data_IF_656387981224
#
_entry.id   IF_656387981224
#
_cell.length_a   1.000
_cell.length_b   1.000
_cell.length_c   1.000
_cell.angle_alpha   90.00
_cell.angle_beta   90.00
_cell.angle_gamma   90.00
#
_symmetry.space_group_name_H-M   'P 1'
#
loop_
_entity.id
_entity.type
_entity.pdbx_description
1 polymer ?
#
# COMPACT_ATOMS: atom_id res chain seq x y z
N UNK A 1 20.44 -9.64 2.68
CA UNK A 1 19.71 -8.86 2.16
C UNK A 1 19.84 -8.68 1.13
N UNK A 2 20.83 -7.42 0.86
CA UNK A 2 20.99 -6.67 -0.87
C UNK A 2 21.66 -7.70 -1.29
N UNK A 3 22.71 -8.18 -1.54
CA UNK A 3 23.52 -9.25 -1.64
C UNK A 3 22.20 -10.15 -2.61
N UNK A 4 21.52 -11.14 -2.10
CA UNK A 4 20.49 -11.79 -2.44
C UNK A 4 19.34 -11.25 -3.77
N UNK A 5 19.21 -9.81 -3.18
CA UNK A 5 17.98 -8.86 -4.12
C UNK A 5 19.23 -8.52 -4.93
N UNK A 6 20.70 -8.39 -5.28
CA UNK A 6 21.44 -8.51 -6.18
C UNK A 6 21.11 -9.32 -7.44
N UNK A 7 21.30 -10.90 -6.40
CA UNK A 7 21.45 -11.94 -7.46
C UNK A 7 19.54 -12.33 -8.18
N UNK A 8 18.62 -11.30 -7.49
CA UNK A 8 17.39 -11.74 -8.05
C UNK A 8 17.67 -10.34 -9.60
N UNK A 9 18.32 -9.31 -9.27
CA UNK A 9 18.67 -8.50 -10.37
C UNK A 9 18.96 -9.20 -11.51
N UNK A 10 20.52 -10.18 -11.01
CA UNK A 10 21.05 -10.57 -12.27
C UNK A 10 19.90 -11.15 -13.01
N UNK A 11 19.21 -12.76 -12.37
CA UNK A 11 18.56 -13.15 -12.92
C UNK A 11 17.11 -12.85 -13.67
N UNK A 12 16.88 -11.65 -13.29
CA UNK A 12 16.01 -10.56 -14.15
C UNK A 12 16.52 -10.21 -15.75
N UNK A 13 17.82 -9.50 -15.07
CA UNK A 13 18.68 -8.73 -16.38
C UNK A 13 18.59 -9.89 -17.14
N UNK A 14 19.15 -11.28 -17.01
CA UNK A 14 19.37 -11.99 -17.92
C UNK A 14 17.93 -12.54 -18.71
N UNK A 15 16.76 -12.61 -18.29
CA UNK A 15 15.61 -12.55 -18.93
C UNK A 15 14.86 -11.49 -19.71
N UNK A 16 15.48 -10.56 -18.96
CA UNK A 16 15.45 -9.26 -20.10
C UNK A 16 16.03 -8.84 -21.48
N UNK A 17 17.61 -8.63 -21.17
CA UNK A 17 18.30 -9.40 -22.20
C UNK A 17 18.03 -10.43 -23.04
N UNK A 18 17.55 -11.33 -22.78
CA UNK A 18 17.18 -12.91 -23.54
C UNK A 18 15.51 -12.49 -24.32
N UNK A 19 14.89 -11.46 -24.16
CA UNK A 19 13.90 -11.08 -24.14
C UNK A 19 12.48 -12.02 -23.63
N UNK A 20 12.34 -13.05 -22.69
CA UNK A 20 11.95 -14.04 -22.02
C UNK A 20 10.86 -13.38 -22.18
N UNK A 21 9.74 -14.31 -22.13
CA UNK A 21 8.57 -14.05 -21.23
C UNK A 21 7.95 -14.12 -19.55
N UNK A 22 7.67 -13.05 -18.79
CA UNK A 22 7.72 -12.50 -17.56
C UNK A 22 6.57 -12.53 -16.92
N UNK A 23 6.22 -13.65 -15.93
CA UNK A 23 5.05 -14.58 -15.37
C UNK A 23 5.14 -13.79 -13.80
N UNK A 24 4.17 -11.95 -13.36
CA UNK A 24 4.22 -11.64 -12.36
C UNK A 24 3.38 -12.48 -11.51
N UNK A 25 2.88 -12.67 -10.50
CA UNK A 25 1.96 -13.27 -9.53
C UNK A 25 1.93 -12.38 -8.41
N UNK A 26 0.80 -11.41 -7.66
CA UNK A 26 1.07 -10.39 -6.85
C UNK A 26 -0.44 -10.96 -6.07
N UNK A 27 -0.02 -9.99 -4.56
CA UNK A 27 -1.31 -9.63 -4.16
C UNK A 27 -2.13 -9.10 -3.75
N UNK A 28 -3.53 -8.69 -3.53
CA UNK A 28 -4.53 -7.70 -4.13
C UNK A 28 -4.63 -6.42 -3.08
N UNK A 29 -4.10 -6.73 -2.30
CA UNK A 29 -4.15 -5.39 -1.25
C UNK A 29 -3.27 -3.62 -2.15
N UNK A 30 -3.03 -2.91 -1.24
CA UNK A 30 -2.23 -2.04 -1.22
C UNK A 30 -0.88 -2.29 -1.86
N UNK A 31 -0.39 -3.01 -0.95
CA UNK A 31 1.66 -3.76 -0.66
C UNK A 31 1.82 -4.76 -2.14
N UNK A 32 0.76 -5.34 -1.99
CA UNK A 32 0.53 -6.67 -3.50
C UNK A 32 0.79 -5.40 -4.92
N UNK A 33 -0.10 -4.94 -4.91
CA UNK A 33 -0.54 -3.84 -6.06
C UNK A 33 0.47 -3.04 -6.55
N UNK A 34 0.99 -2.16 -5.47
CA UNK A 34 2.14 -1.55 -5.33
C UNK A 34 3.72 -2.71 -6.20
N UNK A 35 3.70 -3.77 -5.60
CA UNK A 35 4.85 -4.67 -5.99
C UNK A 35 4.69 -5.27 -7.11
N UNK A 36 3.56 -5.05 -7.42
CA UNK A 36 2.93 -5.98 -8.76
C UNK A 36 4.11 -4.68 -10.00
N UNK A 37 3.00 -3.48 -9.51
CA UNK A 37 3.61 -2.19 -10.14
C UNK A 37 5.00 -1.66 -10.36
N UNK A 38 6.00 -1.88 -9.60
CA UNK A 38 6.87 -1.93 -9.35
C UNK A 38 7.77 -3.27 -10.81
N UNK A 39 7.68 -3.78 -10.71
CA UNK A 39 7.98 -5.15 -11.44
C UNK A 39 7.13 -4.40 -12.77
N UNK A 40 6.17 -4.45 -13.14
CA UNK A 40 5.63 -4.12 -14.22
C UNK A 40 5.87 -2.68 -15.35
N UNK A 41 6.52 -1.89 -13.77
CA UNK A 41 6.71 -0.21 -14.47
C UNK A 41 8.47 -0.43 -15.00
N UNK A 42 9.12 -1.76 -14.40
CA UNK A 42 10.46 -1.89 -14.92
C UNK A 42 10.22 -2.82 -16.46
N UNK A 43 9.85 -3.45 -16.27
CA UNK A 43 9.45 -4.32 -17.70
C UNK A 43 8.87 -3.67 -18.98
N UNK A 44 7.76 -2.88 -18.40
CA UNK A 44 7.19 -2.20 -19.75
C UNK A 44 8.29 -1.20 -20.15
N UNK A 45 9.18 -0.47 -19.07
CA UNK A 45 10.25 0.32 -19.71
C UNK A 45 11.34 -0.47 -20.37
N UNK A 46 11.93 -2.10 -20.23
CA UNK A 46 12.75 -2.37 -20.98
C UNK A 46 11.93 -3.15 -22.16
N UNK A 47 10.94 -2.76 -22.32
CA UNK A 47 9.83 -3.01 -23.46
C UNK A 47 9.75 -4.87 -23.71
N UNK A 48 9.66 -5.38 -22.75
CA UNK A 48 9.99 -7.11 -22.19
C UNK A 48 8.29 -7.32 -22.02
N UNK A 49 8.01 -8.64 -22.86
CA UNK A 49 6.56 -9.06 -22.57
C UNK A 49 6.73 -9.63 -21.35
N UNK A 50 5.37 -9.36 -20.32
CA UNK A 50 5.25 -10.17 -19.20
C UNK A 50 3.65 -10.32 -18.74
N UNK A 51 2.80 -10.62 -18.23
CA UNK A 51 1.31 -11.02 -17.73
C UNK A 51 1.23 -11.30 -16.06
N UNK A 52 0.47 -9.93 -15.45
CA UNK A 52 0.36 -9.91 -14.39
C UNK A 52 -0.53 -10.52 -13.81
N UNK A 53 -1.26 -11.25 -13.32
CA UNK A 53 -2.41 -11.49 -12.22
C UNK A 53 -2.05 -11.52 -10.84
N UNK A 54 -3.25 -10.88 -10.06
CA UNK A 54 -3.05 -10.52 -8.85
C UNK A 54 -4.42 -11.13 -8.14
N UNK A 55 -4.18 -11.85 -7.17
CA UNK A 55 -4.70 -12.70 -6.22
C UNK A 55 -4.83 -12.74 -4.98
N UNK A 56 -6.06 -12.84 -4.13
CA UNK A 56 -6.01 -12.53 -2.84
C UNK A 56 -5.69 -13.60 -1.92
N UNK A 57 -5.28 -14.78 -2.30
CA UNK A 57 -4.47 -15.23 -1.51
C UNK A 57 -3.46 -16.73 -2.76
N UNK A 58 -2.80 -17.17 -2.76
CA UNK A 58 -1.96 -18.23 -3.51
C UNK A 58 -2.23 -19.60 -2.85
N UNK A 59 -2.48 -20.49 -3.95
CA UNK A 59 -3.39 -21.57 -3.76
C UNK A 59 -2.51 -22.78 -4.56
N UNK A 60 -2.56 -24.29 -4.17
CA UNK A 60 -1.85 -24.72 -4.55
C UNK A 60 -2.40 -25.26 -6.31
N UNK A 61 -3.78 -24.46 -6.34
CA UNK A 61 -4.85 -24.89 -7.67
C UNK A 61 -3.98 -24.07 -8.62
N UNK A 62 -3.59 -22.74 -8.22
CA UNK A 62 -2.85 -21.69 -9.36
C UNK A 62 -1.73 -22.19 -9.56
N UNK A 63 -0.66 -22.93 -8.48
CA UNK A 63 0.63 -22.98 -8.45
C UNK A 63 0.28 -24.13 -9.30
N UNK A 64 -0.16 -24.96 -9.46
CA UNK A 64 0.14 -26.37 -10.66
C UNK A 64 -0.66 -25.71 -11.64
N UNK A 65 -1.44 -24.97 -12.29
CA UNK A 65 -1.78 -24.13 -13.45
C UNK A 65 -0.09 -23.41 -14.00
N UNK A 66 0.84 -23.04 -13.26
CA UNK A 66 1.55 -22.48 -13.64
C UNK A 66 2.44 -23.36 -13.85
N UNK A 67 2.69 -24.20 -13.09
CA UNK A 67 3.62 -25.19 -13.08
C UNK A 67 3.76 -25.66 -14.73
N UNK A 68 2.49 -25.60 -15.52
CA UNK A 68 1.98 -26.11 -16.78
C UNK A 68 2.01 -25.41 -17.85
N UNK A 69 2.01 -23.75 -17.97
CA UNK A 69 2.31 -22.93 -18.57
C UNK A 69 3.78 -22.48 -18.75
N UNK A 70 3.65 -22.28 -19.78
CA UNK A 70 5.38 -22.31 -20.77
C UNK A 70 5.75 -20.38 -20.12
N UNK A 71 6.41 -20.57 -18.98
CA UNK A 71 7.29 -18.88 -18.37
C UNK A 71 8.71 -19.65 -18.74
N UNK A 72 9.69 -18.52 -18.95
CA UNK A 72 11.09 -18.58 -18.63
C UNK A 72 11.08 -18.04 -17.52
N UNK A 73 10.55 -17.13 -16.30
CA UNK A 73 10.68 -16.65 -15.10
C UNK A 73 9.29 -16.24 -14.89
N UNK A 74 9.22 -16.98 -13.53
CA UNK A 74 7.72 -16.69 -12.64
C UNK A 74 8.31 -15.77 -11.32
N UNK A 75 7.72 -14.81 -11.04
CA UNK A 75 7.92 -13.70 -9.61
C UNK A 75 6.52 -13.42 -9.17
N UNK A 76 6.71 -13.93 -7.92
CA UNK A 76 5.53 -14.30 -6.71
C UNK A 76 6.20 -12.61 -5.81
N UNK A 77 4.79 -11.96 -6.10
CA UNK A 77 5.56 -10.65 -5.28
C UNK A 77 4.60 -10.32 -3.76
N UNK A 78 4.83 -9.90 -2.85
CA UNK A 78 4.19 -9.71 -1.66
C UNK A 78 3.01 -11.07 -1.67
N UNK A 79 4.03 -12.24 -1.62
CA UNK A 79 3.64 -13.50 -1.41
C UNK A 79 4.45 -14.72 -1.93
N UNK A 80 4.54 -16.04 -1.41
CA UNK A 80 5.16 -16.90 -1.97
C UNK A 80 6.24 -17.69 -0.91
N UNK A 81 6.40 -17.09 -0.04
CA UNK A 81 7.43 -17.39 1.17
C UNK A 81 6.97 -18.60 1.84
N UNK A 82 5.91 -19.20 1.74
CA UNK A 82 5.13 -20.19 2.66
C UNK A 82 5.03 -21.14 1.53
N UNK A 83 5.17 -20.75 0.54
CA UNK A 83 5.11 -22.32 -1.04
C UNK A 83 6.09 -22.65 -1.34
N UNK A 84 7.61 -22.33 -0.93
CA UNK A 84 9.19 -22.41 -1.08
C UNK A 84 9.24 -23.52 -2.00
N UNK A 85 8.38 -24.89 -0.95
CA UNK A 85 9.01 -26.35 -1.37
C UNK A 85 8.11 -26.71 -2.87
N UNK A 86 7.03 -26.33 -2.95
CA UNK A 86 5.78 -26.25 -3.93
C UNK A 86 6.75 -25.66 -5.36
N UNK A 87 7.23 -24.52 -5.11
CA UNK A 87 7.65 -23.33 -5.95
C UNK A 87 9.39 -24.03 -6.69
N UNK A 88 10.28 -24.67 -5.51
CA UNK A 88 11.07 -25.32 -6.07
C UNK A 88 11.20 -26.37 -7.16
N UNK A 89 9.85 -26.73 -7.44
CA UNK A 89 9.34 -28.14 -8.42
C UNK A 89 9.16 -27.17 -9.92
N UNK A 90 9.61 -25.79 -9.97
CA UNK A 90 9.30 -25.42 -11.78
C UNK A 90 10.65 -25.48 -11.99
N UNK A 91 10.20 -25.48 -13.52
CA UNK A 91 11.34 -25.90 -14.35
C UNK A 91 11.80 -24.72 -14.86
N UNK A 92 11.38 -23.44 -14.40
CA UNK A 92 12.07 -22.37 -15.28
C UNK A 92 12.56 -21.44 -14.05
N UNK A 93 13.08 -20.43 -13.91
CA UNK A 93 13.57 -19.38 -12.93
C UNK A 93 12.63 -18.88 -12.22
N UNK A 94 12.85 -19.41 -10.28
CA UNK A 94 11.36 -18.33 -9.55
C UNK A 94 12.29 -17.54 -8.68
N UNK A 95 11.44 -15.78 -8.89
CA UNK A 95 11.83 -14.91 -7.90
C UNK A 95 10.56 -14.99 -6.87
N UNK A 96 11.01 -15.04 -5.76
CA UNK A 96 10.23 -15.08 -4.82
C UNK A 96 10.65 -13.59 -4.16
N UNK A 97 9.90 -12.68 -4.10
CA UNK A 97 9.89 -11.02 -3.39
C UNK A 97 8.83 -10.90 -2.45
N UNK A 98 8.83 -11.15 -1.09
CA UNK A 98 7.68 -11.94 -0.22
C UNK A 98 8.49 -10.50 1.57
N UNK A 99 7.86 -10.62 2.03
CA UNK A 99 8.06 -9.96 3.27
C UNK A 99 6.57 -11.10 4.54
N UNK A 100 6.21 -12.13 4.36
CA UNK A 100 5.52 -12.79 5.01
C UNK A 100 6.38 -13.77 5.51
N UNK A 101 5.37 -14.26 6.46
CA UNK A 101 6.42 -15.63 7.51
C UNK A 101 7.16 -16.46 6.15
N UNK A 102 8.44 -17.29 6.86
CA UNK A 102 8.76 -18.39 6.00
C UNK A 102 8.38 -20.00 6.15
N UNK A 103 8.57 -20.48 5.18
CA UNK A 103 8.35 -21.80 5.60
C UNK A 103 9.87 -22.71 6.07
N UNK A 104 9.80 -23.57 6.88
CA UNK A 104 11.19 -24.17 6.83
C UNK A 104 11.69 -24.84 6.00
N UNK A 105 11.36 -24.44 4.53
CA UNK A 105 12.18 -25.57 3.54
C UNK A 105 12.79 -24.66 2.86
N UNK A 106 13.91 -25.17 2.10
CA UNK A 106 14.83 -23.87 1.87
C UNK A 106 15.18 -23.80 0.25
N UNK A 107 15.52 -22.56 -0.31
CA UNK A 107 15.32 -22.38 -1.82
C UNK A 107 16.10 -23.24 -3.08
N UNK A 108 15.86 -24.17 -3.46
CA UNK A 108 16.90 -24.36 -4.85
C UNK A 108 17.26 -23.58 -5.86
N UNK A 109 18.01 -23.95 -6.19
CA UNK A 109 19.53 -23.20 -7.17
C UNK A 109 18.16 -22.32 -8.27
N UNK A 110 17.45 -22.65 -8.42
CA UNK A 110 16.17 -21.63 -9.76
C UNK A 110 15.17 -21.27 -8.51
N UNK A 111 15.34 -20.95 -7.01
CA UNK A 111 14.57 -19.92 -6.74
C UNK A 111 15.43 -19.00 -5.86
N UNK A 112 15.53 -18.05 -5.82
CA UNK A 112 15.67 -16.06 -5.62
C UNK A 112 14.97 -16.19 -4.61
N UNK A 113 14.82 -16.33 -3.86
CA UNK A 113 14.34 -16.04 -2.11
C UNK A 113 14.50 -14.68 -1.74
N UNK A 114 13.67 -13.32 -2.27
CA UNK A 114 14.16 -11.99 -1.02
C UNK A 114 12.99 -11.60 -0.41
N UNK A 115 13.25 -12.13 0.95
CA UNK A 115 12.51 -11.84 2.08
C UNK A 115 13.43 -11.95 3.55
N UNK A 116 12.76 -10.43 4.16
CA UNK A 116 13.34 -9.56 5.47
C UNK A 116 13.76 -10.89 6.11
N UNK A 117 12.70 -12.39 6.85
CA UNK A 117 13.23 -12.46 7.93
C UNK A 117 14.01 -13.64 7.62
N UNK A 118 14.57 -14.08 6.47
CA UNK A 118 15.98 -14.28 5.91
C UNK A 118 17.11 -14.07 6.50
N UNK A 119 16.81 -12.98 6.93
CA UNK A 119 17.95 -11.97 7.35
C UNK A 119 17.97 -11.14 9.07
N UNK A 120 16.92 -11.69 9.91
CA UNK A 120 17.00 -11.38 10.64
C UNK A 120 16.10 -9.96 10.85
N UNK A 121 15.26 -9.31 9.67
CA UNK A 121 14.88 -8.18 9.50
C UNK A 121 13.50 -8.46 9.62
N UNK A 122 12.80 -7.36 10.50
CA UNK A 122 11.12 -7.41 10.86
C UNK A 122 10.12 -6.77 9.52
N UNK A 123 9.57 -8.22 8.70
CA UNK A 123 9.08 -8.01 7.64
C UNK A 123 8.08 -7.31 7.99
N UNK A 124 7.42 -6.93 8.85
CA UNK A 124 6.23 -6.32 9.37
C UNK A 124 6.04 -4.55 10.02
N UNK A 125 7.20 -4.13 9.76
CA UNK A 125 8.18 -2.91 9.84
C UNK A 125 9.11 -1.78 9.09
N UNK A 126 9.85 -3.28 8.50
CA UNK A 126 11.53 -2.83 7.99
C UNK A 126 11.60 -2.72 6.44
N UNK A 127 10.90 -3.48 6.30
CA UNK A 127 10.74 -3.69 4.78
C UNK A 127 8.77 -4.54 4.07
N UNK A 128 8.33 -3.96 3.34
CA UNK A 128 7.19 -4.47 2.57
C UNK A 128 7.18 -5.77 1.54
N UNK A 129 6.24 -6.24 0.94
CA UNK A 129 6.22 -7.21 -0.44
C UNK A 129 6.49 -5.80 -1.52
N UNK A 130 6.38 -5.01 -1.80
CA UNK A 130 6.67 -4.23 -2.52
C UNK A 130 8.36 -3.67 -2.52
N UNK A 131 8.86 -3.13 -1.37
CA UNK A 131 10.01 -3.47 -0.62
C UNK A 131 10.98 -4.28 -1.26
N UNK A 132 10.72 -5.38 -1.09
CA UNK A 132 11.22 -6.67 -1.51
C UNK A 132 11.23 -7.14 -3.35
N UNK A 133 9.90 -6.43 -3.66
CA UNK A 133 9.66 -6.29 -5.19
C UNK A 133 11.01 -4.80 -6.07
N UNK A 134 10.83 -4.12 -5.17
CA UNK A 134 11.90 -2.65 -5.37
C UNK A 134 13.01 -3.63 -5.60
N UNK A 135 13.67 -4.16 -4.13
CA UNK A 135 14.77 -4.34 -3.75
C UNK A 135 15.47 -5.04 -5.21
N UNK A 136 14.47 -6.02 -5.94
CA UNK A 136 14.73 -7.13 -7.07
C UNK A 136 15.46 -6.23 -8.31
N UNK A 137 14.46 -4.96 -8.66
CA UNK A 137 14.50 -4.45 -9.53
C UNK A 137 15.50 -3.38 -9.47
N UNK A 138 15.96 -2.99 -8.42
CA UNK A 138 16.96 -1.68 -7.90
C UNK A 138 18.14 -1.43 -9.02
N UNK A 139 18.61 -2.67 -8.87
CA UNK A 139 20.17 -2.50 -9.56
C UNK A 139 19.96 -2.65 -11.21
N UNK A 140 19.02 -2.73 -11.38
CA UNK A 140 19.00 -2.42 -13.09
C UNK A 140 18.13 -0.80 -13.07
N UNK A 141 19.10 0.22 -13.04
CA UNK A 141 18.69 1.31 -12.59
C UNK A 141 17.08 2.07 -12.48
N UNK A 142 16.66 1.28 -11.78
CA UNK A 142 15.12 1.67 -11.19
C UNK A 142 14.72 2.30 -10.19
N UNK A 143 16.01 2.94 -9.91
CA UNK A 143 15.44 3.67 -8.74
C UNK A 143 14.35 4.70 -8.51
N UNK A 144 13.85 5.55 -10.04
CA UNK A 144 12.70 6.11 -9.50
C UNK A 144 11.51 5.32 -9.25
N UNK A 145 11.61 4.12 -8.94
CA UNK A 145 9.94 3.62 -9.10
C UNK A 145 9.97 3.25 -7.30
N UNK A 146 11.40 3.85 -6.48
CA UNK A 146 11.04 3.33 -5.54
C UNK A 146 9.89 3.82 -4.60
N UNK A 147 9.38 4.75 -5.04
CA UNK A 147 7.86 5.78 -4.42
C UNK A 147 7.02 4.77 -4.82
N UNK A 148 6.84 3.93 -5.34
CA UNK A 148 5.80 2.84 -5.74
C UNK A 148 5.84 1.68 -4.34
N UNK A 149 7.17 1.26 -4.12
CA UNK A 149 7.47 0.18 -2.69
C UNK A 149 7.33 1.01 -1.45
N UNK A 150 7.35 2.25 -1.50
CA UNK A 150 6.81 3.34 -0.05
C UNK A 150 5.19 3.61 0.17
N UNK A 151 4.60 3.49 -1.49
CA UNK A 151 3.30 3.21 -1.31
C UNK A 151 2.74 1.92 -1.08
N UNK A 152 3.60 0.79 -1.15
CA UNK A 152 2.76 -0.15 -0.66
C UNK A 152 3.25 -0.05 1.12
N UNK A 153 4.35 -0.09 1.53
CA UNK A 153 4.66 -0.12 2.88
C UNK A 153 3.83 0.92 3.49
N UNK A 154 3.30 1.60 3.07
CA UNK A 154 1.92 2.76 3.83
C UNK A 154 1.00 1.58 4.07
N UNK A 155 0.50 1.06 2.83
CA UNK A 155 -0.53 -0.26 2.57
C UNK A 155 -0.24 -1.39 4.02
N UNK A 156 1.01 -0.87 4.09
CA UNK A 156 1.19 -2.37 5.50
C UNK A 156 1.40 -1.70 6.65
N UNK A 157 1.23 -0.06 6.88
CA UNK A 157 1.10 0.31 8.08
C UNK A 157 2.66 1.01 8.78
N UNK A 158 3.53 0.50 7.80
CA UNK A 158 5.06 0.66 7.96
C UNK A 158 5.45 1.88 8.17
N UNK A 159 4.87 3.13 7.48
CA UNK A 159 5.25 4.45 6.93
C UNK A 159 4.78 5.43 8.22
N UNK A 160 3.71 4.89 8.83
CA UNK A 160 2.94 5.55 10.07
C UNK A 160 3.78 6.71 11.18
N UNK A 161 4.50 6.23 11.83
CA UNK A 161 5.57 6.36 12.78
C UNK A 161 7.02 6.72 11.67
N UNK A 162 7.30 6.76 10.25
CA UNK A 162 8.21 7.36 9.95
C UNK A 162 8.64 5.64 9.38
N UNK A 163 9.71 5.73 8.45
CA UNK A 163 10.27 4.21 7.83
C UNK A 163 11.23 4.11 8.68
N UNK A 164 11.73 2.45 8.87
CA UNK A 164 12.99 2.44 9.61
C UNK A 164 13.22 1.34 8.55
N UNK A 165 14.89 0.90 9.28
CA UNK A 165 15.07 -0.60 8.49
C UNK A 165 15.27 -0.39 6.95
N UNK A 166 15.46 -1.41 6.00
CA UNK A 166 15.15 -1.41 4.59
C UNK A 166 14.79 -0.31 4.04
N UNK A 167 13.43 -0.09 4.31
CA UNK A 167 12.49 0.82 4.17
C UNK A 167 12.91 2.54 3.78
N UNK A 168 14.43 2.57 4.80
CA UNK A 168 15.18 3.50 4.86
C UNK A 168 15.82 4.02 3.49
N UNK A 169 16.55 2.76 3.28
CA UNK A 169 17.35 2.66 1.93
C UNK A 169 16.31 3.23 0.77
N UNK A 170 15.29 2.49 0.96
CA UNK A 170 14.31 3.21 -0.07
C UNK A 170 13.90 4.19 -0.43
N UNK A 171 13.39 5.46 1.00
CA UNK A 171 13.68 6.48 0.78
C UNK A 171 14.71 7.37 0.43
N UNK A 172 15.70 6.56 0.93
CA UNK A 172 16.65 7.91 -0.05
C UNK A 172 16.89 7.56 -1.15
N UNK A 173 16.68 6.22 -2.14
CA UNK A 173 16.91 5.71 -3.49
C UNK A 173 15.36 7.23 -4.40
N UNK A 174 14.55 6.84 -3.56
CA UNK A 174 13.25 7.79 -3.88
C UNK A 174 13.43 9.56 -3.64
N UNK A 175 13.67 10.11 -2.85
CA UNK A 175 14.79 11.14 -2.80
C UNK A 175 15.47 11.55 -3.88
N UNK A 176 16.39 10.89 -4.26
CA UNK A 176 17.84 10.88 -5.30
C UNK A 176 17.13 11.06 -6.41
N UNK A 177 16.16 9.78 -6.80
CA UNK A 177 15.31 10.14 -8.35
C UNK A 177 14.71 11.20 -8.34
N UNK A 178 14.44 11.95 -7.78
CA UNK A 178 13.58 13.15 -7.71
C UNK A 178 12.22 12.92 -7.51
N UNK A 179 11.84 12.15 -6.91
CA UNK A 179 10.66 11.36 -7.04
C UNK A 179 9.84 11.19 -5.41
N UNK A 180 10.30 12.04 -4.40
CA UNK A 180 9.80 11.94 -3.41
C UNK A 180 10.37 13.13 -2.40
N UNK A 181 9.31 13.97 -2.46
CA UNK A 181 9.58 15.32 -1.05
C UNK A 181 9.29 14.81 0.37
N UNK A 182 9.82 15.05 1.14
CA UNK A 182 9.03 14.65 2.70
C UNK A 182 9.07 16.40 3.30
N UNK A 183 8.07 16.87 3.73
CA UNK A 183 7.73 17.73 4.76
C UNK A 183 6.75 17.20 5.70
N UNK A 184 7.08 18.23 7.11
CA UNK A 184 5.86 18.32 8.08
C UNK A 184 4.60 18.84 7.56
N UNK A 185 2.98 18.29 8.36
CA UNK A 185 2.03 18.64 7.75
C UNK A 185 1.12 17.94 8.50
N UNK A 186 0.17 17.91 8.40
CA UNK A 186 -1.09 17.44 9.18
C UNK A 186 -1.07 15.93 8.58
N UNK A 187 -1.51 15.19 9.22
CA UNK A 187 -1.99 13.70 8.76
C UNK A 187 -2.91 13.55 8.30
N UNK A 188 -4.26 14.40 7.95
CA UNK A 188 -5.42 14.33 7.73
C UNK A 188 -5.45 13.20 5.97
N UNK A 189 -6.53 13.12 5.84
CA UNK A 189 -6.64 12.06 4.68
C UNK A 189 -7.50 12.82 3.86
N UNK A 190 -7.84 12.40 2.42
CA UNK A 190 -8.44 13.08 1.35
C UNK A 190 -8.11 14.41 1.42
N UNK A 191 -7.11 15.40 1.68
CA UNK A 191 -6.90 16.78 1.65
C UNK A 191 -7.63 17.23 0.47
N UNK A 192 -7.87 16.75 -0.73
CA UNK A 192 -7.64 17.39 -2.30
C UNK A 192 -9.06 16.89 -2.70
N UNK A 193 -9.84 15.97 -2.20
CA UNK A 193 -11.15 15.52 -2.59
C UNK A 193 -12.08 15.49 -2.35
N UNK A 194 -12.03 15.47 -0.87
CA UNK A 194 -13.08 15.43 -0.07
C UNK A 194 -13.11 16.93 0.76
N UNK A 195 -14.51 16.97 1.62
CA UNK A 195 -15.09 18.35 2.08
C UNK A 195 -13.86 18.26 3.53
N UNK A 196 -13.90 18.93 4.40
CA UNK A 196 -13.12 18.97 4.98
C UNK A 196 -13.23 18.34 6.19
N UNK A 197 -15.13 18.17 6.88
CA UNK A 197 -15.10 17.75 7.62
C UNK A 197 -14.78 15.94 7.62
N UNK A 198 -15.15 15.86 5.95
CA UNK A 198 -15.18 14.18 5.66
C UNK A 198 -13.58 13.75 6.13
N UNK A 199 -12.54 15.01 5.80
CA UNK A 199 -11.52 14.22 5.85
C UNK A 199 -11.13 14.27 7.26
N UNK A 200 -11.20 15.16 8.01
CA UNK A 200 -11.43 14.96 9.77
C UNK A 200 -12.00 13.50 9.99
N UNK A 201 -13.06 13.28 9.73
CA UNK A 201 -14.03 12.09 9.98
C UNK A 201 -13.36 10.70 9.63
N UNK A 202 -12.93 10.46 8.43
CA UNK A 202 -12.75 9.53 7.88
C UNK A 202 -10.67 9.54 7.73
N UNK A 203 -10.19 10.50 8.85
CA UNK A 203 -8.67 10.07 9.16
C UNK A 203 -8.78 9.33 10.39
N UNK A 204 -8.42 7.47 10.31
CA UNK A 204 -8.60 6.72 11.54
C UNK A 204 -7.01 6.67 11.91
N UNK A 205 -5.89 7.11 11.55
CA UNK A 205 -5.17 6.94 11.60
C UNK A 205 -3.91 8.60 11.52
N UNK A 206 -3.47 9.18 12.62
CA UNK A 206 -3.80 8.94 14.07
C UNK A 206 -5.27 9.27 13.71
N UNK A 207 -5.91 8.66 15.51
CA UNK A 207 -7.06 8.80 15.59
C UNK A 207 -7.61 10.26 16.31
N UNK A 208 -8.63 10.60 16.04
CA UNK A 208 -8.78 11.76 16.42
C UNK A 208 -10.49 11.57 17.75
N UNK A 209 -9.80 11.78 18.94
CA UNK A 209 -11.35 11.51 19.70
C UNK A 209 -12.43 12.78 19.45
N UNK A 210 -13.63 12.42 19.49
CA UNK A 210 -14.63 12.99 18.85
C UNK A 210 -14.84 13.74 17.63
N UNK A 211 -13.81 13.21 16.65
CA UNK A 211 -13.92 13.88 15.32
C UNK A 211 -13.66 12.35 14.24
N UNK A 212 -12.75 11.87 14.23
CA UNK A 212 -12.81 10.00 13.68
C UNK A 212 -13.79 9.01 13.30
N UNK A 213 -14.54 8.87 12.26
CA UNK A 213 -15.53 8.49 12.14
C UNK A 213 -16.73 8.98 12.76
N UNK A 214 -16.94 10.14 13.14
CA UNK A 214 -18.03 10.96 13.26
C UNK A 214 -18.28 12.38 12.61
N UNK A 215 -19.30 12.46 11.45
CA UNK A 215 -19.25 13.14 10.84
C UNK A 215 -20.07 14.66 10.99
N UNK A 216 -20.50 14.51 12.38
CA UNK A 216 -21.51 15.34 13.02
C UNK A 216 -20.15 16.07 14.09
N UNK A 217 -19.40 15.16 14.97
CA UNK A 217 -18.96 15.79 15.59
C UNK A 217 -17.39 16.39 15.09
N UNK A 218 -16.93 15.83 13.68
CA UNK A 218 -16.32 16.86 12.96
C UNK A 218 -16.64 17.81 12.49
N UNK A 219 -17.94 18.28 11.96
CA UNK A 219 -18.53 19.36 11.59
C UNK A 219 -18.54 20.58 12.78
N UNK A 220 -19.22 19.92 13.30
CA UNK A 220 -19.32 21.02 14.92
C UNK A 220 -17.31 21.94 15.67
N UNK A 221 -16.58 20.40 15.33
CA UNK A 221 -15.22 20.98 16.07
C UNK A 221 -14.68 22.08 15.12
N UNK A 222 -15.05 22.02 13.71
CA UNK A 222 -14.80 23.19 12.53
C UNK A 222 -15.46 24.39 12.97
N UNK A 223 -16.81 24.41 12.87
CA UNK A 223 -17.61 25.40 12.95
C UNK A 223 -17.09 25.69 15.02
N UNK A 224 -16.61 25.48 15.77
CA UNK A 224 -15.79 26.15 16.60
C UNK A 224 -14.60 27.19 16.22
N UNK A 225 -14.20 27.21 15.56
CA UNK A 225 -13.12 27.65 14.77
C UNK A 225 -13.35 28.65 13.88
N UNK A 226 -14.66 28.54 13.57
CA UNK A 226 -14.99 29.79 11.96
C UNK A 226 -14.79 29.23 10.79
N UNK A 227 -14.26 27.76 10.82
CA UNK A 227 -13.94 27.45 9.72
C UNK A 227 -14.72 26.41 8.97
N UNK A 228 -14.46 26.90 7.44
CA UNK A 228 -15.45 26.25 6.54
C UNK A 228 -15.78 24.66 6.50
N UNK A 229 -16.36 23.94 7.28
CA UNK A 229 -16.52 22.75 7.25
C UNK A 229 -16.48 21.89 5.46
N UNK A 230 -17.08 22.83 4.36
CA UNK A 230 -17.94 22.16 3.17
C UNK A 230 -16.31 22.87 2.04
N UNK A 231 -15.28 22.90 2.44
CA UNK A 231 -14.41 23.36 1.48
C UNK A 231 -13.08 22.17 2.04
N UNK A 232 -12.57 22.17 0.77
CA UNK A 232 -11.47 21.39 0.85
C UNK A 232 -10.30 21.51 1.68
N UNK A 233 -9.54 20.88 2.74
CA UNK A 233 -8.39 21.45 3.22
C UNK A 233 -6.89 22.16 2.13
N UNK A 234 -7.04 21.45 0.92
CA UNK A 234 -6.06 22.47 -0.41
C UNK A 234 -6.54 23.41 -0.40
N UNK A 235 -7.66 24.08 0.29
CA UNK A 235 -8.11 25.50 -0.57
C UNK A 235 -8.26 26.51 0.82
N UNK A 236 -8.02 25.81 1.86
CA UNK A 236 -7.59 26.52 3.12
C UNK A 236 -6.51 27.84 3.13
N UNK A 237 -7.12 28.78 3.56
CA UNK A 237 -5.45 29.67 3.88
C UNK A 237 -4.51 29.19 4.47
N UNK A 238 -3.28 29.86 4.63
CA UNK A 238 -1.76 29.50 5.71
C UNK A 238 -2.76 29.99 7.07
N UNK A 239 -3.48 30.88 7.49
CA UNK A 239 -3.90 31.27 8.56
C UNK A 239 -4.83 30.41 9.18
N UNK A 240 -5.47 29.76 8.33
CA UNK A 240 -6.63 28.86 8.77
C UNK A 240 -6.34 27.50 8.84
N UNK A 241 -5.07 26.70 7.70
CA UNK A 241 -4.33 26.06 8.38
C UNK A 241 -3.24 25.84 9.53
N UNK A 242 -2.76 26.95 10.08
CA UNK A 242 -2.06 26.96 11.06
C UNK A 242 -3.52 27.01 12.01
N UNK A 243 -4.32 27.54 12.17
CA UNK A 243 -5.34 27.55 13.28
C UNK A 243 -5.54 25.87 13.20
N UNK A 244 -6.24 25.65 12.35
CA UNK A 244 -6.24 23.70 12.21
C UNK A 244 -5.68 22.91 12.99
N UNK A 245 -4.28 22.90 12.39
CA UNK A 245 -3.10 22.75 12.93
C UNK A 245 -3.02 22.28 14.96
N UNK A 246 -3.38 23.66 15.22
CA UNK A 246 -2.92 23.75 16.56
C UNK A 246 -3.69 23.43 17.37
N UNK A 247 -5.43 23.55 16.96
CA UNK A 247 -6.51 22.70 17.48
C UNK A 247 -6.28 20.96 17.42
N UNK A 248 -5.64 20.55 16.09
CA UNK A 248 -5.65 19.29 16.06
C UNK A 248 -4.73 18.46 16.68
N UNK A 249 -3.52 19.40 17.03
CA UNK A 249 -2.39 18.73 17.30
C UNK A 249 -2.44 18.77 19.30
N UNK A 250 -3.35 19.69 19.98
CA UNK A 250 -4.31 19.51 20.73
C UNK A 250 -4.60 17.91 21.38
N UNK A 251 -5.62 17.87 19.91
CA UNK A 251 -6.56 16.70 20.43
C UNK A 251 -5.50 15.14 20.41
N UNK A 252 -4.38 15.14 19.31
CA UNK A 252 -3.80 14.15 18.93
C UNK A 252 -2.66 14.93 18.50
N UNK A 253 -0.99 14.85 19.16
CA UNK A 253 -0.09 14.96 18.68
C UNK A 253 0.85 14.66 17.45
N UNK A 254 0.17 13.64 17.17
CA UNK A 254 0.91 12.74 16.16
C UNK A 254 -0.33 12.79 14.94
N UNK A 255 -0.99 13.73 14.74
CA UNK A 255 -1.45 13.92 14.09
C UNK A 255 -0.73 15.15 12.27
N UNK A 256 0.34 15.78 13.08
CA UNK A 256 1.35 16.28 12.88
C UNK A 256 2.64 16.14 12.34
N UNK A 257 3.68 15.46 11.51
CA UNK A 257 4.82 14.76 11.40
C UNK A 257 5.09 15.04 9.69
N UNK A 258 6.00 14.31 9.33
CA UNK A 258 6.00 13.67 7.94
C UNK A 258 5.28 13.20 7.18
N UNK A 259 4.59 13.78 5.87
CA UNK A 259 4.52 13.71 5.08
C UNK A 259 5.02 13.20 3.78
N UNK A 260 5.45 12.41 2.92
CA UNK A 260 5.46 11.67 2.03
C UNK A 260 5.03 11.92 0.84
N UNK A 261 5.60 12.99 -0.25
CA UNK A 261 4.68 13.39 -1.57
C UNK A 261 5.69 13.51 -2.98
N UNK A 262 5.08 13.03 -3.91
CA UNK A 262 5.48 12.73 -5.03
C UNK A 262 5.20 14.29 -5.73
N UNK A 263 6.16 14.72 -6.44
CA UNK A 263 5.76 16.20 -6.79
C UNK A 263 5.57 16.50 -8.27
N UNK A 264 5.48 14.99 -8.96
CA UNK A 264 5.30 15.39 -10.31
C UNK A 264 3.83 14.41 -10.52
N UNK A 265 3.32 14.13 -9.49
CA UNK A 265 2.13 13.49 -9.61
C UNK A 265 0.96 14.43 -9.18
N UNK A 266 -0.21 14.41 -9.80
CA UNK A 266 -1.85 14.90 -9.86
C UNK A 266 -2.00 15.14 -8.23
N UNK A 267 -2.80 16.08 -7.89
CA UNK A 267 -2.91 16.03 -6.35
C UNK A 267 -3.70 15.12 -5.52
N UNK A 268 -4.33 14.35 -6.60
CA UNK A 268 -5.03 13.22 -5.59
C UNK A 268 -4.08 11.94 -5.31
N UNK A 269 -2.91 11.94 -5.83
CA UNK A 269 -1.92 11.01 -6.02
C UNK A 269 -0.69 11.47 -5.27
N UNK A 270 -0.70 12.16 -5.01
CA UNK A 270 0.62 12.79 -4.97
C UNK A 270 0.86 12.77 -3.53
N UNK A 271 0.11 12.27 -2.45
CA UNK A 271 0.16 12.08 -1.00
C UNK A 271 0.54 10.47 -1.11
N UNK A 272 1.68 9.54 -0.75
CA UNK A 272 1.98 8.44 -0.92
C UNK A 272 0.82 7.62 -0.20
N UNK A 273 0.80 7.61 1.44
CA UNK A 273 -0.69 7.16 1.94
C UNK A 273 -1.65 7.18 1.74
N UNK A 274 -2.16 8.43 0.48
CA UNK A 274 -3.52 8.49 0.12
C UNK A 274 -3.52 7.98 -1.28
N UNK A 275 -2.85 7.45 -1.60
CA UNK A 275 -2.45 6.59 -2.68
C UNK A 275 -2.34 5.45 -2.52
N UNK A 276 -1.69 4.86 -1.24
CA UNK A 276 -2.08 3.25 -0.82
C UNK A 276 -3.59 3.39 -0.82
N UNK A 277 -4.58 3.88 -0.14
CA UNK A 277 -5.81 4.27 0.04
C UNK A 277 -6.71 4.06 -1.49
N UNK A 278 -6.31 4.81 -2.15
CA UNK A 278 -6.87 4.20 -3.10
C UNK A 278 -6.80 2.91 -3.91
N UNK A 279 -5.39 2.24 -3.94
CA UNK A 279 -5.05 1.00 -4.20
C UNK A 279 -5.76 0.28 -3.66
N UNK A 280 -5.44 0.16 -2.33
CA UNK A 280 -6.16 -0.47 -1.09
C UNK A 280 -8.07 -0.52 -1.40
N UNK A 281 -8.54 0.29 -1.88
CA UNK A 281 -9.78 0.43 -2.32
C UNK A 281 -10.43 -0.37 -3.36
N UNK A 282 -9.07 -0.37 -4.50
CA UNK A 282 -9.44 -1.48 -5.43
C UNK A 282 -9.65 -3.03 -5.43
N UNK A 283 -8.32 -3.06 -4.41
CA UNK A 283 -8.09 -4.39 -3.70
C UNK A 283 -9.27 -5.03 -3.08
N UNK A 284 -9.60 -4.06 -2.17
CA UNK A 284 -10.79 -4.45 -1.66
C UNK A 284 -12.51 -5.19 -2.15
N UNK A 285 -12.33 -4.11 -3.28
CA UNK A 285 -13.55 -4.18 -3.98
C UNK A 285 -13.19 -5.51 -5.52
N UNK A 286 -12.25 -5.89 -5.48
CA UNK A 286 -12.06 -6.83 -6.08
C UNK A 286 -11.52 -6.09 -7.80
N UNK A 287 -10.90 -5.01 -7.74
CA UNK A 287 -10.68 -4.14 -8.84
C UNK A 287 -9.23 -4.21 -9.05
N UNK A 288 -8.81 -5.39 -9.08
CA UNK A 288 -7.38 -5.10 -8.61
C UNK A 288 -6.39 -4.87 -9.94
N UNK A 289 -7.11 -5.30 -11.42
CA UNK A 289 -6.66 -4.54 -12.41
C UNK A 289 -7.02 -3.12 -12.88
N UNK A 290 -8.14 -2.43 -12.00
CA UNK A 290 -8.13 -0.85 -11.95
C UNK A 290 -6.41 -0.45 -11.30
N UNK A 291 -6.66 -0.97 -9.98
CA UNK A 291 -5.20 -0.14 -9.21
C UNK A 291 -3.98 -0.51 -9.89
N UNK A 292 -3.62 -1.73 -10.69
CA UNK A 292 -2.48 -1.40 -11.41
C UNK A 292 -2.41 -0.50 -12.53
N UNK A 293 -3.72 -0.42 -13.37
CA UNK A 293 -3.91 0.86 -14.40
C UNK A 293 -3.42 2.00 -13.64
N UNK A 294 -3.96 2.00 -13.01
CA UNK A 294 -3.37 3.57 -12.20
C UNK A 294 -2.04 3.82 -11.61
N UNK A 295 -1.50 2.29 -11.88
CA UNK A 295 -0.37 2.99 -11.53
C UNK A 295 0.91 2.84 -12.19
N UNK A 296 -0.02 1.93 -13.66
CA UNK A 296 0.70 1.98 -14.73
C UNK A 296 0.94 3.27 -15.41
N UNK A 297 -0.02 4.33 -14.97
CA UNK A 297 0.08 5.52 -15.50
C UNK A 297 -1.40 5.83 -16.14
N UNK A 298 -2.46 5.14 -15.55
CA UNK A 298 -4.01 5.78 -16.65
C UNK A 298 -4.40 6.94 -15.37
N UNK A 299 -5.21 8.07 -15.65
CA UNK A 299 -5.20 9.24 -14.83
C UNK A 299 -6.69 9.32 -15.12
N UNK A 300 -7.24 9.09 -15.85
CA UNK A 300 -8.98 9.65 -15.88
C UNK A 300 -9.76 8.39 -15.43
N UNK A 301 -10.18 7.48 -16.42
CA UNK A 301 -11.31 6.63 -15.87
C UNK A 301 -11.27 5.71 -14.97
N UNK A 302 -9.83 5.18 -14.76
CA UNK A 302 -9.64 4.64 -13.87
C UNK A 302 -9.46 5.25 -12.99
N UNK A 303 -9.22 6.32 -12.53
CA UNK A 303 -8.81 6.75 -11.00
C UNK A 303 -9.89 7.23 -10.84
N UNK A 304 -10.85 8.25 -11.29
CA UNK A 304 -12.24 8.31 -11.19
C UNK A 304 -12.95 7.07 -10.79
N UNK A 305 -12.85 5.87 -11.43
CA UNK A 305 -13.48 4.91 -10.53
C UNK A 305 -12.70 4.24 -9.30
N UNK A 306 -11.78 4.29 -8.97
CA UNK A 306 -11.10 3.94 -7.89
C UNK A 306 -11.35 4.86 -6.60
N UNK A 307 -11.13 6.71 -6.63
CA UNK A 307 -12.02 7.03 -6.14
C UNK A 307 -13.26 7.44 -5.55
N UNK A 308 -14.15 6.51 -6.38
CA UNK A 308 -15.69 6.58 -6.11
C UNK A 308 -15.91 5.10 -5.34
N UNK A 309 -14.95 4.54 -5.46
CA UNK A 309 -14.34 2.94 -4.22
C UNK A 309 -14.08 3.73 -2.85
N UNK A 310 -13.11 4.72 -3.33
CA UNK A 310 -12.31 4.76 -2.14
C UNK A 310 -13.77 5.64 -0.89
N UNK A 311 -14.26 6.38 -1.50
CA UNK A 311 -15.21 7.06 -1.48
C UNK A 311 -16.39 6.16 -0.35
N UNK A 312 -17.31 5.40 -1.24
CA UNK A 312 -18.07 4.60 -0.47
C UNK A 312 -17.85 3.45 0.49
N UNK A 313 -16.27 3.41 0.42
CA UNK A 313 -15.82 2.24 1.26
C UNK A 313 -15.57 3.29 2.71
N UNK A 314 -14.86 4.46 2.77
CA UNK A 314 -15.13 5.62 3.43
C UNK A 314 -16.32 5.79 4.32
N UNK A 315 -17.28 5.60 3.27
CA UNK A 315 -18.43 6.09 4.16
C UNK A 315 -19.40 4.83 4.56
N UNK A 316 -18.79 3.53 4.65
CA UNK A 316 -19.20 2.65 4.89
C UNK A 316 -18.70 2.21 6.43
N UNK A 317 -17.62 2.86 6.57
CA UNK A 317 -16.88 2.71 7.52
C UNK A 317 -17.27 3.56 8.64
N UNK A 318 -17.50 5.20 8.65
CA UNK A 318 -18.14 5.89 9.62
C UNK A 318 -19.50 5.13 9.74
N UNK A 319 -20.55 4.40 8.86
CA UNK A 319 -21.81 3.83 9.14
C UNK A 319 -21.48 2.86 10.19
N UNK A 320 -20.60 2.31 9.83
CA UNK A 320 -20.33 1.23 10.45
C UNK A 320 -19.88 1.64 12.01
N UNK A 321 -19.29 2.25 12.24
CA UNK A 321 -18.65 2.88 13.26
C UNK A 321 -19.61 3.56 14.04
N UNK A 322 -20.82 4.36 13.63
CA UNK A 322 -21.88 4.90 14.15
C UNK A 322 -22.92 3.73 14.46
N UNK A 323 -23.06 2.75 13.75
CA UNK A 323 -23.81 1.69 14.49
C UNK A 323 -23.49 1.06 15.53
N UNK A 324 -21.64 0.83 15.60
CA UNK A 324 -21.01 0.37 16.70
C UNK A 324 -21.59 0.93 18.29
N UNK A 325 -21.07 2.37 18.21
CA UNK A 325 -21.30 3.93 19.10
C UNK A 325 -23.01 3.43 19.18
N UNK A 326 -24.17 3.56 18.12
CA UNK A 326 -25.29 3.12 18.80
C UNK A 326 -25.50 1.70 19.70
N UNK A 327 -25.68 0.94 18.96
CA UNK A 327 -25.82 -0.57 19.68
C UNK A 327 -24.79 -0.77 21.05
N UNK A 328 -23.75 -0.25 20.83
CA UNK A 328 -22.79 -0.76 21.92
C UNK A 328 -22.05 -2.28 22.01
N UNK A 329 -21.36 -2.56 22.52
CA UNK A 329 -21.03 -3.81 23.18
C UNK A 329 -21.21 -4.78 24.28
N UNK A 330 -21.55 -5.68 24.37
CA UNK A 330 -21.80 -6.53 25.59
C UNK A 330 -20.72 -6.65 26.44
N UNK A 331 -20.38 -6.86 27.27
CA UNK A 331 -19.11 -6.57 28.23
C UNK A 331 -19.89 -8.33 29.40
N UNK A 332 -18.63 -8.82 29.42
CA UNK A 332 -18.64 -9.81 29.77
C UNK A 332 -17.48 -9.54 30.72
N UNK A 333 -17.39 -10.45 31.79
CA UNK A 333 -16.19 -10.17 33.60
C UNK A 333 -14.45 -9.91 32.33
N UNK A 334 -14.59 -10.76 31.45
CA UNK A 334 -13.35 -10.79 30.91
C UNK A 334 -13.30 -10.88 29.37
N UNK A 335 -14.24 -10.24 28.56
CA UNK A 335 -14.77 -10.13 27.35
C UNK A 335 -15.52 -9.31 27.32
N UNK A 336 -15.27 -8.60 25.72
CA UNK A 336 -16.48 -7.31 25.35
C UNK A 336 -16.56 -8.22 23.76
N UNK A 337 -17.98 -8.08 23.42
CA UNK A 337 -18.27 -8.68 22.10
C UNK A 337 -19.20 -7.71 21.75
N UNK A 338 -19.38 -7.92 20.13
CA UNK A 338 -20.05 -7.08 19.58
C UNK A 338 -20.79 -8.25 18.24
N UNK A 339 -22.06 -8.50 18.27
CA UNK A 339 -22.46 -9.22 17.00
C UNK A 339 -23.39 -8.53 16.37
N UNK A 340 -22.64 -8.11 14.88
CA UNK A 340 -22.87 -7.29 13.52
C UNK A 340 -23.82 -7.48 12.94
N UNK A 341 -24.43 -8.84 12.56
CA UNK A 341 -25.10 -9.53 11.60
C UNK A 341 -24.93 -9.19 10.09
N UNK A 342 -23.88 -9.02 9.72
CA UNK A 342 -22.98 -8.55 8.68
C UNK A 342 -23.38 -6.93 8.38
N UNK A 343 -23.92 -6.15 9.25
CA UNK A 343 -23.68 -4.45 9.39
C UNK A 343 -23.37 -3.57 8.85
N UNK A 344 -21.62 -4.38 9.46
CA UNK A 344 -20.85 -3.42 9.18
C UNK A 344 -19.32 -4.52 8.32
N UNK A 345 -18.88 -3.84 8.20
CA UNK A 345 -17.38 -3.99 7.46
C UNK A 345 -16.86 -4.74 8.07
N UNK A 346 -16.31 -6.22 8.36
CA UNK A 346 -15.44 -6.72 8.90
C UNK A 346 -14.33 -6.07 9.00
N UNK A 347 -13.64 -4.97 8.13
CA UNK A 347 -12.57 -4.02 8.27
C UNK A 347 -12.50 -2.86 9.37
N UNK A 348 -14.09 -2.70 10.41
CA UNK A 348 -14.63 -2.08 10.68
C UNK A 348 -14.30 -2.59 12.40
N UNK A 349 -14.53 -4.06 12.51
CA UNK A 349 -14.55 -4.62 13.96
C UNK A 349 -13.47 -4.91 14.23
#
# INVERSE_FOLDING_TARGET
>A
MLNRASEASNVLKEHIENNNVIRIISHNDADGISAAAVLANALKEEKVQFHTTIVPRLKEDLINQLRHEKHDLVIFSDMGSSFVGELNSFKCDVIIADHHQVSDVEAESNVVHINPHLFDIDGSRDLSGAGSSYLAVRDLDKKHLAYFALIGAFGDMQGQDGFTGVNKLIVDDAKQSGNLEIHDGLKIVSKSSEPLFKSLAYTFSPPLPGITGDLEGSTEFLERMNLSYGIKFSDLGEEEKDILKDELIKINPDIFGDCYTVPKEIPLLRDLEEYSYILDACGKNKKFGLGLSIALGEREKALKTATDLQRKYRDQLVKGLEWIKKEGSVNLSHIQYLYSEDKVLKSVM
#
